data_IF_579728489420
#
_entry.id   IF_579728489420
#
_cell.length_a   1.000
_cell.length_b   1.000
_cell.length_c   1.000
_cell.angle_alpha   90.00
_cell.angle_beta   90.00
_cell.angle_gamma   90.00
#
_symmetry.space_group_name_H-M   'P 1'
#
loop_
_entity.id
_entity.type
_entity.pdbx_description
1 polymer ?
#
# COMPACT_ATOMS: atom_id res chain seq x y z
N UNK A 1 13.15 -2.52 3.36
CA UNK A 1 13.22 -1.56 4.97
C UNK A 1 11.68 -0.43 5.11
N UNK A 2 10.95 -0.75 6.84
CA UNK A 2 10.33 0.05 6.65
C UNK A 2 9.98 1.59 7.32
N UNK A 3 9.45 2.35 6.37
CA UNK A 3 10.18 3.65 7.18
C UNK A 3 8.22 4.65 7.10
N UNK A 4 8.23 4.71 8.24
CA UNK A 4 7.33 5.45 9.17
C UNK A 4 7.44 6.55 8.89
N UNK A 5 7.28 7.70 8.01
CA UNK A 5 7.31 9.09 8.54
C UNK A 5 5.45 9.64 9.48
N UNK A 6 5.97 10.11 10.26
CA UNK A 6 4.78 10.83 11.22
C UNK A 6 4.46 12.16 10.89
N UNK A 7 4.98 12.34 10.15
CA UNK A 7 5.29 14.56 9.85
C UNK A 7 4.39 14.12 8.76
N UNK A 8 4.61 13.36 7.48
CA UNK A 8 3.53 13.10 6.41
C UNK A 8 2.57 11.78 6.59
N UNK A 9 1.13 12.04 6.14
CA UNK A 9 0.34 11.13 5.61
C UNK A 9 1.09 9.88 4.94
N UNK A 10 2.38 9.73 4.94
CA UNK A 10 3.01 8.68 4.02
C UNK A 10 3.44 8.15 4.50
N UNK A 11 2.98 6.12 4.19
CA UNK A 11 3.72 5.13 4.74
C UNK A 11 3.83 4.59 3.43
N UNK A 12 5.52 3.99 3.70
CA UNK A 12 5.63 3.19 2.54
C UNK A 12 6.49 1.76 2.64
N UNK A 13 6.56 0.58 2.02
CA UNK A 13 7.01 -0.50 2.32
C UNK A 13 8.14 -0.84 0.96
N UNK A 14 9.51 -0.89 1.28
CA UNK A 14 10.03 -1.26 -0.14
C UNK A 14 10.50 -2.62 0.78
N UNK A 15 9.87 -3.51 -0.10
CA UNK A 15 10.56 -5.19 -0.21
C UNK A 15 10.77 -5.75 -1.34
N UNK A 16 11.39 -7.25 -1.64
CA UNK A 16 12.19 -7.63 -2.61
C UNK A 16 11.40 -7.88 -3.95
N UNK A 17 9.99 -7.67 -3.12
CA UNK A 17 9.23 -8.13 -4.07
C UNK A 17 8.37 -6.90 -4.93
N UNK A 18 8.29 -5.84 -4.77
CA UNK A 18 8.23 -4.72 -4.98
C UNK A 18 8.07 -3.39 -3.58
N UNK A 19 7.03 -2.28 -4.02
CA UNK A 19 7.10 -1.37 -3.52
C UNK A 19 5.23 -0.69 -2.93
N UNK A 20 5.23 -0.64 -1.95
CA UNK A 20 4.28 -0.61 -1.62
C UNK A 20 4.16 1.27 -0.69
N UNK A 21 3.25 2.38 -1.21
CA UNK A 21 2.94 3.40 -0.83
C UNK A 21 1.70 3.76 -0.89
N UNK A 22 1.40 4.24 1.22
CA UNK A 22 0.08 4.42 1.50
C UNK A 22 0.46 5.92 1.68
N UNK A 23 -0.94 6.50 1.15
CA UNK A 23 -1.08 8.09 1.59
C UNK A 23 -2.58 7.93 2.33
N UNK A 24 -2.29 8.42 3.76
CA UNK A 24 -3.75 8.32 4.39
C UNK A 24 -3.95 10.15 4.76
N UNK A 25 -5.05 10.19 4.19
CA UNK A 25 -5.55 11.80 4.15
C UNK A 25 -6.75 12.09 5.71
N UNK A 26 -7.40 12.78 6.34
CA UNK A 26 -8.35 12.72 7.39
C UNK A 26 -9.55 12.69 6.47
N UNK A 27 -9.86 12.29 5.02
CA UNK A 27 -11.00 12.50 4.44
C UNK A 27 -10.70 11.18 3.31
N UNK A 28 -9.20 10.08 2.73
CA UNK A 28 -9.28 9.09 1.69
C UNK A 28 -8.05 9.06 2.40
N UNK A 29 -8.29 7.35 1.69
CA UNK A 29 -6.18 6.80 1.87
C UNK A 29 -6.31 6.43 0.20
N UNK A 30 -4.89 6.37 -0.30
CA UNK A 30 -4.99 5.91 -1.14
C UNK A 30 -3.74 5.05 -1.18
N UNK A 31 -3.51 3.92 -1.97
CA UNK A 31 -2.61 2.99 -2.02
C UNK A 31 -2.08 2.93 -3.45
N UNK A 32 -0.49 3.31 -3.58
CA UNK A 32 0.10 2.67 -4.63
C UNK A 32 0.72 1.14 -4.68
N UNK A 33 0.72 0.32 -5.62
CA UNK A 33 1.93 -0.62 -5.24
C UNK A 33 2.06 -1.12 -6.51
N UNK A 34 4.04 -1.00 -6.84
CA UNK A 34 4.36 -1.15 -7.76
C UNK A 34 5.08 -2.88 -7.81
N UNK A 35 4.92 -3.66 -8.06
CA UNK A 35 5.81 -4.99 -8.08
C UNK A 35 5.51 -5.75 -9.72
N UNK A 36 6.26 -7.00 -9.78
CA UNK A 36 6.31 -7.45 -11.20
C UNK A 36 5.02 -7.63 -11.95
N UNK A 37 3.71 -7.78 -11.36
CA UNK A 37 2.50 -8.19 -11.75
C UNK A 37 2.18 -6.56 -12.48
N UNK A 38 2.27 -5.23 -11.76
CA UNK A 38 2.28 -4.43 -12.54
C UNK A 38 2.19 -3.43 -11.44
N UNK A 39 1.07 -2.37 -11.91
CA UNK A 39 0.94 -1.15 -11.24
C UNK A 39 0.01 -0.84 -10.82
N UNK A 40 -0.83 -0.99 -9.58
CA UNK A 40 -2.24 -0.22 -9.15
C UNK A 40 -2.21 0.81 -8.61
N UNK A 41 -3.22 1.79 -8.55
CA UNK A 41 -3.29 2.76 -7.72
C UNK A 41 -4.89 3.06 -7.53
N UNK A 42 -5.38 2.48 -6.28
CA UNK A 42 -6.63 2.45 -5.78
C UNK A 42 -6.89 3.39 -4.16
N UNK A 43 -8.25 3.77 -4.22
CA UNK A 43 -8.44 4.35 -3.22
C UNK A 43 -8.85 3.28 -1.90
N UNK A 44 -8.19 4.00 -0.88
CA UNK A 44 -8.56 3.07 0.26
C UNK A 44 -9.60 3.55 1.32
N UNK A 45 -10.36 3.01 2.01
CA UNK A 45 -10.92 3.32 3.86
C UNK A 45 -9.74 4.63 4.06
N UNK A 46 -10.21 5.18 4.86
CA UNK A 46 -9.13 6.12 6.08
C UNK A 46 -9.18 4.67 6.58
N UNK A 47 -7.61 4.85 7.16
CA UNK A 47 -7.27 4.05 8.53
C UNK A 47 -7.23 2.72 7.93
N UNK A 48 -7.15 2.56 7.10
CA UNK A 48 -6.74 1.01 6.25
C UNK A 48 -5.32 0.51 6.74
N UNK A 49 -5.61 -0.79 6.86
CA UNK A 49 -4.02 -1.17 8.07
C UNK A 49 -3.13 -2.16 6.83
N UNK A 50 -3.80 -2.14 5.57
CA UNK A 50 -2.93 -3.17 4.70
C UNK A 50 -1.20 -2.70 4.64
N UNK A 51 -0.67 -1.32 4.62
CA UNK A 51 0.59 -0.95 4.78
C UNK A 51 1.19 -0.93 6.12
N UNK A 52 0.27 -1.05 7.63
CA UNK A 52 0.60 -1.20 8.65
C UNK A 52 0.91 -2.89 9.42
N UNK A 53 0.33 -3.60 8.69
CA UNK A 53 0.27 -4.95 9.78
C UNK A 53 1.44 -5.66 8.34
N UNK A 54 2.27 -5.45 8.86
CA UNK A 54 3.82 -6.16 8.65
C UNK A 54 4.00 -7.25 7.55
N UNK A 55 2.88 -7.82 7.23
CA UNK A 55 3.35 -9.46 7.38
C UNK A 55 2.93 -9.98 5.59
N UNK A 56 2.16 -9.04 5.10
CA UNK A 56 1.83 -9.26 3.51
C UNK A 56 2.92 -8.84 2.50
N UNK A 57 2.67 -10.19 1.63
CA UNK A 57 3.44 -10.05 0.48
C UNK A 57 2.59 -9.35 -0.39
N UNK A 58 3.36 -8.33 -1.29
CA UNK A 58 3.12 -7.32 -1.93
C UNK A 58 2.71 -7.58 -3.04
N UNK A 59 2.05 -8.91 -3.33
CA UNK A 59 1.44 -9.93 -4.48
C UNK A 59 0.61 -9.98 -4.47
N UNK A 60 0.34 -10.59 -2.71
CA UNK A 60 -1.02 -10.42 -2.14
C UNK A 60 -2.30 -9.73 -1.99
N UNK A 61 -1.69 -8.48 -1.85
CA UNK A 61 -2.12 -7.23 -2.16
C UNK A 61 -2.89 -6.91 -3.16
N UNK A 62 -1.83 -7.28 -4.50
CA UNK A 62 -2.11 -6.62 -5.41
C UNK A 62 -2.87 -7.56 -5.87
N UNK A 63 -2.62 -8.87 -6.04
CA UNK A 63 -3.76 -9.92 -6.88
C UNK A 63 -5.20 -9.61 -6.15
N UNK A 64 -5.66 -9.85 -4.65
CA UNK A 64 -6.54 -9.03 -3.75
C UNK A 64 -6.94 -8.06 -4.47
N UNK A 65 -6.68 -7.43 -5.21
CA UNK A 65 -6.91 -5.81 -5.32
C UNK A 65 -7.50 -5.82 -7.34
N UNK A 66 -6.70 -6.42 -7.81
CA UNK A 66 -6.97 -6.40 -9.46
C UNK A 66 -7.25 -7.30 -9.84
N UNK A 67 -7.70 -8.76 -8.80
CA UNK A 67 -8.79 -9.96 -8.89
C UNK A 67 -10.20 -9.65 -8.24
N UNK A 68 -10.54 -8.34 -7.59
CA UNK A 68 -11.60 -7.79 -7.64
C UNK A 68 -12.48 -6.87 -8.71
N UNK A 69 -12.07 -7.07 -9.77
CA UNK A 69 -12.41 -6.39 -11.33
C UNK A 69 -13.03 -7.67 -11.71
#
# INVERSE_FOLDING_TARGET
MKIYSERFPLKYLFANEGICLGVDTKKSSYLLLVCKHGIIFRKRPVGDTVVENLDYRIYDIYDSIAGSE
#
